data_IF_744775987909
#
_entry.id   IF_744775987909
#
_cell.length_a   1.000
_cell.length_b   1.000
_cell.length_c   1.000
_cell.angle_alpha   90.00
_cell.angle_beta   90.00
_cell.angle_gamma   90.00
#
_symmetry.space_group_name_H-M   'P 1'
#
loop_
_entity.id
_entity.type
_entity.pdbx_description
1 polymer ?
#
# COMPACT_ATOMS: atom_id res chain seq x y z
N UNK A 1 -0.24 5.95 -12.20
CA UNK A 1 1.28 6.02 -12.65
C UNK A 1 1.73 6.73 -11.75
N UNK A 2 1.37 8.37 -11.66
CA UNK A 2 2.35 9.44 -10.64
C UNK A 2 2.07 8.99 -9.26
N UNK A 3 0.80 8.27 -8.36
CA UNK A 3 0.77 8.28 -7.19
C UNK A 3 2.10 6.89 -6.93
N UNK A 4 2.48 5.83 -7.51
CA UNK A 4 3.06 4.91 -7.44
C UNK A 4 4.52 5.52 -7.41
N UNK A 5 4.85 6.44 -8.62
CA UNK A 5 6.23 7.29 -8.44
C UNK A 5 6.17 8.52 -6.98
N UNK A 6 5.27 8.97 -7.04
CA UNK A 6 5.35 9.46 -5.08
C UNK A 6 5.69 8.61 -4.00
N UNK A 7 5.05 7.70 -4.07
CA UNK A 7 5.53 6.61 -2.83
C UNK A 7 6.71 6.02 -2.93
N UNK A 8 7.70 5.83 -3.65
CA UNK A 8 8.71 4.86 -4.05
C UNK A 8 9.58 6.52 -3.42
N UNK A 9 9.50 7.50 -4.52
CA UNK A 9 10.08 8.61 -3.80
C UNK A 9 10.27 8.75 -2.62
N UNK A 10 8.94 8.98 -1.56
CA UNK A 10 9.10 9.22 -0.47
C UNK A 10 9.80 8.34 0.56
N UNK A 11 9.54 7.24 0.10
CA UNK A 11 10.43 6.17 0.72
C UNK A 11 12.06 6.17 0.20
N UNK A 12 12.09 6.65 -0.58
CA UNK A 12 13.68 6.63 -1.14
C UNK A 12 14.25 7.87 -0.43
N UNK A 13 13.26 9.20 -0.16
CA UNK A 13 13.75 10.36 0.58
C UNK A 13 13.49 9.73 2.24
N UNK A 14 12.96 9.18 2.73
CA UNK A 14 12.58 8.85 4.26
C UNK A 14 14.19 7.71 4.17
N UNK A 15 14.41 6.89 3.40
CA UNK A 15 15.60 6.12 3.31
C UNK A 15 17.18 6.83 3.23
N UNK A 16 16.98 7.88 2.22
CA UNK A 16 18.32 8.73 1.82
C UNK A 16 18.33 9.28 3.05
N UNK A 17 17.13 10.14 4.10
CA UNK A 17 17.24 10.93 5.43
C UNK A 17 17.58 10.25 6.35
N UNK A 18 17.40 8.87 6.57
CA UNK A 18 17.51 8.01 7.57
C UNK A 18 19.13 7.12 7.32
N UNK A 19 19.45 7.46 6.34
CA UNK A 19 20.97 6.79 5.83
C UNK A 19 22.08 8.17 6.41
N UNK A 20 20.98 9.65 5.87
CA UNK A 20 22.10 10.73 6.17
C UNK A 20 21.85 10.93 8.03
N UNK A 21 20.78 10.68 8.88
CA UNK A 21 20.83 10.95 9.85
C UNK A 21 21.79 9.46 10.32
N UNK A 22 21.65 8.35 9.66
CA UNK A 22 22.34 7.42 10.81
C UNK A 22 23.99 7.72 10.88
N UNK A 23 24.38 8.65 9.34
CA UNK A 23 25.90 9.22 9.62
C UNK A 23 25.67 10.53 10.03
N UNK A 24 24.79 11.61 10.40
CA UNK A 24 25.14 12.43 11.18
C UNK A 24 24.73 12.24 12.62
N UNK A 25 24.23 11.31 13.07
CA UNK A 25 24.66 10.58 14.98
C UNK A 25 25.50 10.37 15.12
N UNK A 26 26.93 10.34 14.44
CA UNK A 26 28.45 10.42 15.01
C UNK A 26 28.71 11.69 15.63
N UNK A 27 28.85 11.85 16.91
CA UNK A 27 28.88 13.07 17.35
C UNK A 27 30.46 13.77 17.29
N UNK A 28 30.81 14.16 16.01
CA UNK A 28 31.55 14.81 15.56
C UNK A 28 31.75 16.23 16.47
N UNK A 29 31.91 16.32 17.55
CA UNK A 29 32.10 18.00 18.33
C UNK A 29 32.75 18.43 17.66
N UNK A 30 33.85 18.69 16.74
CA UNK A 30 34.60 19.64 16.40
C UNK A 30 34.98 19.38 15.12
N UNK A 31 34.23 19.45 13.85
CA UNK A 31 34.35 19.58 12.25
C UNK A 31 34.39 21.28 11.41
N UNK A 32 35.43 21.46 10.94
CA UNK A 32 35.06 22.41 10.13
C UNK A 32 34.57 22.12 8.59
N UNK A 33 34.41 23.45 7.91
CA UNK A 33 33.48 23.03 6.37
C UNK A 33 33.39 21.90 6.00
N UNK A 34 32.92 20.69 6.36
CA UNK A 34 33.33 19.56 5.53
C UNK A 34 32.93 19.67 4.23
N UNK A 35 33.43 19.27 3.24
CA UNK A 35 33.04 19.22 1.91
C UNK A 35 32.08 18.42 2.00
N UNK A 36 30.46 18.59 1.33
CA UNK A 36 29.51 17.79 0.80
C UNK A 36 29.70 16.63 0.62
N UNK A 37 28.85 15.89 1.03
CA UNK A 37 29.34 14.16 1.07
C UNK A 37 28.75 13.75 -0.58
N UNK A 38 29.64 12.79 -0.69
CA UNK A 38 30.27 12.43 -1.38
C UNK A 38 28.82 12.01 -3.04
N UNK A 39 28.59 12.69 -3.91
CA UNK A 39 27.18 12.64 -4.51
C UNK A 39 27.07 10.75 -5.56
N UNK A 40 28.13 10.67 -4.97
CA UNK A 40 28.34 9.01 -5.58
C UNK A 40 28.22 8.12 -4.72
N UNK A 41 27.39 7.94 -3.63
CA UNK A 41 27.30 7.21 -2.45
C UNK A 41 25.17 7.21 -2.61
N UNK A 42 24.60 7.91 -3.39
CA UNK A 42 23.50 8.24 -3.90
C UNK A 42 22.63 7.10 -5.51
N UNK A 43 23.82 7.16 -6.32
CA UNK A 43 23.81 6.51 -7.48
C UNK A 43 23.10 4.63 -7.19
N UNK A 44 23.41 4.59 -7.16
CA UNK A 44 23.18 2.69 -6.44
C UNK A 44 21.88 2.90 -6.09
N UNK A 45 21.14 3.51 -5.10
CA UNK A 45 19.88 3.61 -4.31
C UNK A 45 19.26 4.02 -5.56
N UNK A 46 19.21 5.57 -5.97
CA UNK A 46 18.36 5.54 -7.16
C UNK A 46 18.68 5.06 -8.35
N UNK A 47 19.54 3.87 -8.73
CA UNK A 47 19.35 2.90 -9.63
C UNK A 47 18.02 1.69 -9.38
N UNK A 48 18.19 1.38 -8.12
CA UNK A 48 17.68 0.47 -7.37
C UNK A 48 16.04 0.80 -7.33
N UNK A 49 15.75 1.95 -6.67
CA UNK A 49 14.71 2.69 -7.16
C UNK A 49 13.83 2.20 -8.19
N UNK A 50 14.47 2.74 -9.47
CA UNK A 50 14.24 3.04 -10.88
C UNK A 50 13.94 1.32 -11.34
N UNK A 51 14.87 0.80 -11.17
CA UNK A 51 14.49 -0.88 -11.55
C UNK A 51 13.62 -1.21 -10.86
N UNK A 52 13.30 -0.85 -9.54
CA UNK A 52 12.30 -1.30 -8.82
C UNK A 52 10.93 -1.07 -9.22
N UNK A 53 10.75 0.31 -9.73
CA UNK A 53 9.78 1.01 -10.13
C UNK A 53 8.93 0.44 -11.41
N UNK A 54 9.90 0.20 -12.49
CA UNK A 54 10.00 -0.18 -13.78
C UNK A 54 9.63 -1.52 -13.26
N UNK A 55 9.93 -2.71 -12.50
CA UNK A 55 9.19 -3.76 -12.66
C UNK A 55 8.15 -3.97 -11.69
N UNK A 56 7.55 -3.10 -10.78
CA UNK A 56 6.51 -3.00 -10.41
C UNK A 56 5.60 -2.51 -11.27
N UNK A 57 5.87 -1.46 -12.34
CA UNK A 57 5.20 -0.97 -13.20
C UNK A 57 4.37 -1.99 -14.29
N UNK A 58 5.63 -2.94 -15.00
CA UNK A 58 5.63 -4.24 -15.39
C UNK A 58 4.82 -5.70 -14.86
N UNK A 59 5.24 -5.41 -13.76
CA UNK A 59 4.27 -6.35 -12.72
C UNK A 59 2.79 -6.53 -12.74
N UNK A 60 2.28 -4.46 -12.57
CA UNK A 60 1.19 -4.20 -12.60
C UNK A 60 0.22 -4.07 -14.00
N UNK A 61 1.10 -3.86 -14.88
CA UNK A 61 0.33 -4.35 -16.57
C UNK A 61 0.35 -5.46 -16.33
N UNK A 62 0.73 -6.50 -15.97
CA UNK A 62 0.34 -8.03 -16.44
C UNK A 62 -1.08 -8.34 -15.27
N UNK A 63 -1.45 -7.63 -13.97
CA UNK A 63 -2.51 -7.68 -13.40
C UNK A 63 -3.72 -7.48 -14.43
N UNK A 64 -4.84 -8.38 -13.92
CA UNK A 64 -5.85 -8.23 -14.60
C UNK A 64 -6.79 -7.00 -13.89
N UNK A 65 -6.62 -6.55 -13.21
CA UNK A 65 -7.24 -5.69 -11.65
C UNK A 65 -6.40 -4.26 -12.36
N UNK A 66 -5.56 -4.22 -13.04
CA UNK A 66 -5.39 -2.67 -13.75
C UNK A 66 -5.92 -2.71 -14.56
N UNK A 67 -5.89 -3.81 -16.04
CA UNK A 67 -7.27 -3.58 -17.05
C UNK A 67 -8.39 -3.02 -16.48
N UNK A 68 -8.62 -3.90 -15.71
CA UNK A 68 -10.15 -3.87 -15.42
C UNK A 68 -10.29 -2.28 -14.71
N UNK A 69 -9.62 -1.68 -13.95
CA UNK A 69 -8.98 0.40 -13.79
C UNK A 69 -9.00 0.74 -15.11
N UNK A 70 -8.07 0.67 -15.88
CA UNK A 70 -8.04 1.16 -16.65
C UNK A 70 -9.54 1.52 -17.47
N UNK A 71 -10.13 0.45 -18.02
CA UNK A 71 -10.82 0.19 -18.70
C UNK A 71 -12.18 1.00 -17.98
N UNK A 72 -12.46 0.65 -16.33
CA UNK A 72 -13.53 1.06 -15.72
C UNK A 72 -13.07 3.03 -15.44
N UNK A 73 -12.00 3.42 -15.77
CA UNK A 73 -11.55 4.98 -16.09
C UNK A 73 -12.22 5.32 -17.42
N UNK A 74 -12.08 4.48 -18.32
CA UNK A 74 -12.17 5.24 -19.72
C UNK A 74 -13.77 4.54 -19.94
N UNK A 75 -14.72 4.17 -19.21
CA UNK A 75 -16.12 4.15 -19.28
C UNK A 75 -16.25 5.82 -18.57
N UNK A 76 -17.87 6.09 -19.82
CA UNK A 76 -18.64 7.25 -19.35
C UNK A 76 -19.42 6.57 -17.86
N UNK A 77 -19.86 8.13 -17.42
CA UNK A 77 -20.00 8.72 -15.91
C UNK A 77 -21.29 7.67 -15.52
N UNK A 78 -22.12 7.23 -16.68
CA UNK A 78 -23.48 6.76 -16.26
C UNK A 78 -23.28 5.54 -16.28
N UNK A 79 -22.57 4.32 -17.45
CA UNK A 79 -21.79 3.78 -17.36
C UNK A 79 -21.15 3.14 -16.04
N UNK A 80 -20.08 3.79 -15.46
CA UNK A 80 -19.68 3.85 -13.91
C UNK A 80 -20.87 3.78 -12.87
N UNK A 81 -21.98 4.61 -13.10
CA UNK A 81 -23.13 4.82 -11.85
C UNK A 81 -23.87 3.35 -11.94
N UNK A 82 -24.38 3.01 -13.41
CA UNK A 82 -24.50 1.67 -13.55
C UNK A 82 -24.42 0.50 -13.47
N UNK A 83 -23.09 0.29 -13.35
CA UNK A 83 -22.29 -0.62 -12.67
C UNK A 83 -22.33 -0.90 -11.37
N UNK A 84 -22.16 0.19 -10.90
CA UNK A 84 -21.99 0.48 -9.64
C UNK A 84 -23.52 -0.51 -8.73
N UNK A 85 -24.53 0.41 -9.72
CA UNK A 85 -26.13 0.04 -9.34
C UNK A 85 -26.30 -1.65 -9.39
N UNK A 86 -25.20 -1.74 -10.12
CA UNK A 86 -25.82 -3.53 -10.46
C UNK A 86 -25.12 -4.24 -9.43
N UNK A 87 -23.90 -4.16 -9.00
CA UNK A 87 -22.77 -3.93 -7.71
C UNK A 87 -23.84 -3.99 -6.52
N UNK A 88 -24.47 -3.00 -6.39
CA UNK A 88 -25.33 -2.53 -5.22
C UNK A 88 -26.20 -3.33 -4.75
N UNK A 89 -26.92 -3.62 -6.07
CA UNK A 89 -28.46 -4.52 -6.29
C UNK A 89 -27.97 -5.82 -5.79
N UNK A 90 -26.93 -6.54 -6.92
CA UNK A 90 -26.59 -7.63 -6.20
C UNK A 90 -26.60 -8.09 -4.84
N UNK A 91 -25.43 -7.36 -4.21
CA UNK A 91 -25.24 -6.96 -2.74
C UNK A 91 -26.29 -7.35 -1.83
N UNK A 92 -27.61 -5.99 -1.88
CA UNK A 92 -28.65 -5.75 -1.43
C UNK A 92 -29.44 -7.19 -1.59
N UNK A 93 -29.28 -7.91 -2.94
CA UNK A 93 -30.14 -8.83 -3.14
C UNK A 93 -29.48 -9.82 -2.18
N UNK A 94 -28.31 -10.21 -2.11
CA UNK A 94 -27.82 -11.38 -1.27
C UNK A 94 -27.51 -11.19 0.47
N UNK A 95 -27.71 -9.84 0.40
CA UNK A 95 -27.85 -9.64 2.08
C UNK A 95 -29.61 -9.85 2.32
N UNK A 96 -30.27 -9.50 1.41
CA UNK A 96 -31.84 -9.93 1.50
C UNK A 96 -32.13 -11.51 1.68
N UNK A 97 -31.54 -12.19 0.87
CA UNK A 97 -32.03 -13.78 0.93
C UNK A 97 -31.12 -14.31 2.15
N UNK A 98 -30.01 -13.86 2.72
CA UNK A 98 -29.52 -14.16 3.57
C UNK A 98 -29.64 -14.39 5.06
N UNK A 99 -30.54 -12.81 5.34
CA UNK A 99 -31.35 -12.11 5.96
C UNK A 99 -32.82 -13.80 6.26
N UNK A 100 -33.40 -13.57 5.16
CA UNK A 100 -34.73 -14.51 5.13
C UNK A 100 -34.22 -15.95 5.19
N UNK A 101 -33.42 -16.56 4.53
CA UNK A 101 -32.84 -17.98 5.43
C UNK A 101 -32.37 -17.99 6.60
N UNK A 102 -32.32 -16.57 8.21
CA UNK A 102 -31.52 -16.46 8.67
C UNK A 102 -32.59 -16.36 9.77
N UNK A 103 -33.76 -15.97 9.31
CA UNK A 103 -34.68 -15.68 10.02
C UNK A 103 -34.84 -14.00 10.35
N UNK A 104 -33.75 -12.81 10.03
CA UNK A 104 -33.57 -11.69 10.49
C UNK A 104 -34.33 -10.62 9.66
N UNK A 105 -34.52 -9.77 10.22
CA UNK A 105 -34.98 -8.52 9.71
C UNK A 105 -34.09 -7.84 8.18
N UNK A 106 -34.65 -8.01 6.98
CA UNK A 106 -33.19 -7.33 6.07
C UNK A 106 -32.78 -5.67 6.11
N UNK A 107 -33.85 -5.23 6.65
CA UNK A 107 -34.14 -3.82 6.59
C UNK A 107 -33.12 -3.19 8.30
N UNK A 108 -33.36 -4.13 9.06
CA UNK A 108 -32.62 -3.89 10.40
C UNK A 108 -33.51 -2.93 10.98
N UNK A 109 -34.49 -2.84 10.93
CA UNK A 109 -35.74 -1.94 11.37
C UNK A 109 -35.90 -0.38 11.33
N UNK A 110 -35.34 -0.48 9.93
CA UNK A 110 -35.77 0.54 8.96
C UNK A 110 -37.48 0.68 8.66
N UNK A 111 -38.04 1.95 8.96
CA UNK A 111 -39.28 1.56 8.62
C UNK A 111 -39.43 3.03 8.25
N UNK A 112 -40.77 3.55 7.17
CA UNK A 112 -41.39 4.53 6.66
C UNK A 112 -41.77 5.42 7.86
N UNK A 113 -41.23 5.46 9.26
CA UNK A 113 -41.71 6.45 10.69
C UNK A 113 -40.93 7.12 10.74
N UNK A 114 -41.49 8.37 11.56
CA UNK A 114 -40.49 9.14 11.80
C UNK A 114 -39.66 8.86 12.94
N UNK A 115 -39.37 7.91 13.65
CA UNK A 115 -38.48 6.81 14.10
C UNK A 115 -37.33 6.55 13.45
N UNK A 116 -37.73 6.49 12.16
CA UNK A 116 -36.11 5.88 11.56
C UNK A 116 -35.85 7.57 10.57
N UNK A 117 -36.25 8.61 10.80
CA UNK A 117 -35.69 9.52 10.38
C UNK A 117 -35.15 10.21 11.50
N UNK A 118 -35.85 10.10 13.16
CA UNK A 118 -34.85 10.38 14.32
C UNK A 118 -33.69 9.46 13.69
N UNK A 119 -33.73 8.71 13.95
CA UNK A 119 -32.08 7.84 13.91
C UNK A 119 -31.29 7.91 12.82
N UNK A 120 -31.99 8.51 11.75
CA UNK A 120 -31.13 9.00 10.70
C UNK A 120 -30.17 10.46 11.33
N UNK A 121 -31.02 11.13 11.90
CA UNK A 121 -30.84 12.43 12.34
C UNK A 121 -29.75 12.29 13.34
N UNK A 122 -30.08 11.12 14.50
CA UNK A 122 -28.48 10.74 15.35
C UNK A 122 -27.41 9.80 14.84
N UNK A 123 -27.46 9.46 13.45
CA UNK A 123 -26.50 8.90 12.39
C UNK A 123 -25.57 9.99 12.10
N UNK A 124 -26.31 11.37 11.74
CA UNK A 124 -25.41 12.20 11.13
C UNK A 124 -24.84 12.57 12.44
N UNK A 125 -25.10 13.04 13.95
CA UNK A 125 -24.62 13.47 15.02
C UNK A 125 -23.57 12.34 15.05
N UNK A 126 -23.72 11.30 14.74
CA UNK A 126 -22.85 9.99 15.15
C UNK A 126 -21.58 10.09 13.90
N UNK A 127 -22.26 10.69 12.74
CA UNK A 127 -21.11 10.92 11.48
C UNK A 127 -20.17 11.78 11.87
N UNK A 128 -20.07 12.92 13.04
CA UNK A 128 -19.24 13.93 13.37
C UNK A 128 -17.97 13.39 13.72
N UNK A 129 -17.63 12.47 14.76
CA UNK A 129 -16.09 11.79 14.59
C UNK A 129 -15.57 10.93 13.24
N UNK A 130 -16.02 10.41 12.61
CA UNK A 130 -15.89 10.09 11.35
C UNK A 130 -15.31 10.97 10.61
N UNK A 131 -15.93 12.33 10.40
CA UNK A 131 -15.82 12.93 9.40
C UNK A 131 -14.29 14.03 10.01
N UNK A 132 -14.47 14.13 11.29
CA UNK A 132 -12.92 14.96 12.29
C UNK A 132 -11.76 14.27 11.73
N UNK A 133 -11.83 12.48 11.74
CA UNK A 133 -10.94 11.47 11.84
C UNK A 133 -10.52 11.90 10.27
N UNK A 134 -11.50 11.65 9.52
CA UNK A 134 -11.10 11.90 7.92
C UNK A 134 -10.17 13.18 8.03
N UNK A 135 -11.11 14.23 7.76
CA UNK A 135 -10.48 15.71 7.71
C UNK A 135 -8.84 16.39 8.71
N UNK A 136 -9.10 15.53 9.85
CA UNK A 136 -7.77 15.96 10.78
C UNK A 136 -6.19 14.25 10.10
N UNK A 137 -7.02 13.84 9.91
CA UNK A 137 -6.00 12.65 8.89
C UNK A 137 -5.29 13.19 7.51
N UNK A 138 -6.04 14.04 6.76
CA UNK A 138 -5.26 14.75 5.62
C UNK A 138 -4.60 15.97 5.93
N UNK A 139 -4.42 16.52 7.27
CA UNK A 139 -3.80 17.28 7.52
C UNK A 139 -1.81 17.15 7.33
N UNK A 140 -1.47 18.68 6.61
CA UNK A 140 -0.23 17.94 6.30
C UNK A 140 0.96 17.50 7.85
N UNK A 141 0.79 18.43 8.97
CA UNK A 141 1.70 17.87 10.13
C UNK A 141 0.75 16.37 10.43
N UNK A 142 -0.63 15.91 10.11
CA UNK A 142 -0.38 14.52 10.44
C UNK A 142 0.36 13.86 9.40
N UNK A 143 0.00 14.14 8.34
CA UNK A 143 0.26 13.31 7.26
C UNK A 143 1.94 12.78 6.97
N UNK A 144 2.96 14.24 8.31
CA UNK A 144 4.14 14.31 8.03
C UNK A 144 4.71 13.67 9.49
N UNK A 145 4.09 13.31 10.26
CA UNK A 145 3.97 12.86 11.72
C UNK A 145 4.14 11.45 11.06
N UNK A 146 2.92 11.12 10.49
CA UNK A 146 2.23 9.11 10.51
C UNK A 146 2.42 8.96 8.61
N UNK A 147 3.12 8.59 8.21
CA UNK A 147 4.02 8.40 6.93
C UNK A 147 2.72 7.08 6.15
N UNK A 148 2.66 6.22 7.11
CA UNK A 148 1.77 4.96 6.64
C UNK A 148 0.59 5.35 6.50
N UNK A 149 -0.10 6.84 7.45
CA UNK A 149 -1.32 6.72 7.12
C UNK A 149 -1.28 7.58 6.24
N UNK A 150 -0.78 8.35 5.46
CA UNK A 150 -0.47 9.29 4.13
C UNK A 150 -0.27 7.99 3.07
N UNK A 151 0.29 6.90 3.09
CA UNK A 151 0.51 6.31 1.99
C UNK A 151 -0.69 5.46 1.58
N UNK A 152 -1.54 4.62 3.27
CA UNK A 152 -3.00 4.64 3.50
C UNK A 152 -3.70 5.58 2.52
N UNK A 153 -3.90 6.50 2.66
CA UNK A 153 -4.74 7.27 1.55
C UNK A 153 -4.47 7.89 0.37
N UNK A 154 -2.96 7.63 0.23
CA UNK A 154 -2.47 7.97 -1.31
C UNK A 154 -2.93 6.40 -2.16
N UNK A 155 -2.93 5.43 -1.41
CA UNK A 155 -3.40 4.18 -2.10
C UNK A 155 -5.11 3.79 -1.94
N UNK A 156 -5.63 3.83 -0.87
CA UNK A 156 -7.62 4.28 -1.14
C UNK A 156 -7.31 5.22 -1.89
N UNK A 157 -7.14 6.70 -2.56
CA UNK A 157 -7.51 6.95 -3.31
C UNK A 157 -7.49 6.54 -4.50
N UNK A 158 -6.14 6.45 -4.67
CA UNK A 158 -5.43 5.74 -6.18
C UNK A 158 -6.91 4.65 -6.73
N UNK A 159 -7.17 3.70 -5.92
CA UNK A 159 -8.41 2.21 -5.85
C UNK A 159 -9.90 3.18 -6.01
N UNK A 160 -10.15 4.06 -5.31
CA UNK A 160 -11.28 5.17 -5.46
C UNK A 160 -11.41 5.67 -6.97
N UNK A 161 -10.17 6.93 -7.11
CA UNK A 161 -10.38 7.89 -8.32
C UNK A 161 -10.84 7.16 -9.14
N UNK A 162 -10.12 5.75 -10.09
CA UNK A 162 -11.05 5.07 -11.34
C UNK A 162 -12.68 5.98 -11.48
N UNK A 163 -13.18 5.16 -10.39
CA UNK A 163 -14.53 4.89 -10.24
C UNK A 163 -15.15 6.34 -10.19
N UNK A 164 -14.18 7.33 -9.56
CA UNK A 164 -14.87 9.15 -9.08
C UNK A 164 -14.41 10.05 -9.56
N UNK A 165 -13.51 9.76 -11.15
CA UNK A 165 -13.04 10.22 -12.20
C UNK A 165 -14.07 10.92 -12.90
N UNK A 166 -14.50 12.22 -13.58
CA UNK A 166 -15.25 12.58 -14.48
C UNK A 166 -16.57 12.84 -13.03
N UNK A 167 -16.84 12.05 -12.61
CA UNK A 167 -18.49 12.39 -11.97
C UNK A 167 -18.20 13.61 -11.03
N UNK A 168 -19.96 14.45 -11.49
CA UNK A 168 -20.35 15.37 -10.21
C UNK A 168 -20.55 14.92 -9.25
N UNK A 169 -20.90 16.07 -8.72
CA UNK A 169 -21.30 15.98 -6.89
C UNK A 169 -22.38 15.34 -6.52
N UNK A 170 -23.47 15.52 -7.83
CA UNK A 170 -24.54 14.72 -7.68
C UNK A 170 -24.52 13.08 -7.88
N UNK A 171 -23.65 12.67 -9.09
CA UNK A 171 -23.68 11.21 -9.21
C UNK A 171 -22.53 10.80 -8.25
N UNK A 172 -21.13 11.57 -7.51
CA UNK A 172 -21.12 10.86 -6.21
C UNK A 172 -21.50 11.01 -5.12
N UNK A 173 -22.60 11.62 -5.07
CA UNK A 173 -23.70 10.96 -4.13
C UNK A 173 -24.50 9.79 -4.43
N UNK A 174 -25.48 9.60 -5.71
CA UNK A 174 -25.48 8.60 -6.24
C UNK A 174 -24.82 7.69 -5.95
N UNK A 175 -23.88 7.71 -5.87
CA UNK A 175 -22.62 6.40 -6.14
C UNK A 175 -22.82 5.84 -5.03
N UNK A 176 -22.40 6.86 -3.55
CA UNK A 176 -22.28 6.62 -2.36
C UNK A 176 -23.86 6.16 -1.76
N UNK A 177 -24.75 6.68 -2.18
CA UNK A 177 -26.52 6.10 -2.08
C UNK A 177 -25.90 4.26 -2.42
N UNK A 178 -25.49 4.46 -3.48
CA UNK A 178 -25.56 2.63 -4.44
C UNK A 178 -25.12 1.74 -3.57
N UNK A 179 -23.95 2.15 -3.07
CA UNK A 179 -22.99 1.22 -2.62
C UNK A 179 -23.15 1.05 -0.63
N UNK A 180 -23.07 2.24 -0.48
CA UNK A 180 -23.15 2.16 1.21
C UNK A 180 -24.30 1.41 1.81
N UNK A 181 -25.68 1.50 1.65
CA UNK A 181 -26.42 1.30 2.36
C UNK A 181 -26.52 -0.79 1.74
N UNK A 182 -26.29 -1.13 0.44
CA UNK A 182 -26.37 -2.35 0.71
C UNK A 182 -25.02 -3.06 1.30
N UNK A 183 -23.85 -2.19 1.59
CA UNK A 183 -22.74 -2.79 2.20
C UNK A 183 -22.88 -3.26 3.40
N UNK A 184 -23.56 -1.98 4.11
CA UNK A 184 -24.61 -1.87 5.76
C UNK A 184 -25.09 -3.32 5.72
N UNK A 185 -26.01 -3.80 4.96
CA UNK A 185 -26.81 -4.27 5.02
C UNK A 185 -26.62 -5.92 4.94
N UNK A 186 -25.45 -5.57 4.08
CA UNK A 186 -24.54 -7.14 4.23
C UNK A 186 -23.70 -7.38 5.11
N UNK A 187 -23.21 -6.18 5.91
CA UNK A 187 -22.18 -6.38 6.55
C UNK A 187 -22.93 -6.36 8.40
N UNK A 188 -24.02 -5.94 8.41
CA UNK A 188 -24.69 -5.68 9.91
C UNK A 188 -25.65 -7.03 10.02
N UNK A 189 -26.85 -7.02 9.74
CA UNK A 189 -28.12 -7.69 9.91
C UNK A 189 -27.66 -9.08 9.23
N UNK A 190 -27.30 -9.05 8.61
CA UNK A 190 -27.03 -10.55 7.60
C UNK A 190 -25.77 -11.26 8.72
N UNK A 191 -24.74 -10.63 8.97
CA UNK A 191 -23.76 -11.29 9.88
C UNK A 191 -24.26 -11.97 11.04
N UNK A 192 -25.11 -10.38 11.70
CA UNK A 192 -25.81 -11.01 12.88
C UNK A 192 -26.45 -12.21 12.75
N UNK A 193 -27.78 -12.49 11.60
CA UNK A 193 -28.12 -13.37 11.67
C UNK A 193 -27.48 -14.84 11.34
N UNK A 194 -26.33 -14.81 10.33
CA UNK A 194 -25.69 -15.86 10.45
C UNK A 194 -24.98 -16.54 11.17
N UNK A 195 -24.81 -15.82 12.59
CA UNK A 195 -24.42 -15.73 13.93
C UNK A 195 -24.60 -15.98 14.68
N UNK A 196 -26.23 -15.84 14.65
CA UNK A 196 -27.07 -16.15 15.65
C UNK A 196 -27.22 -17.96 15.45
N UNK A 197 -27.05 -18.27 14.18
CA UNK A 197 -27.89 -19.99 13.74
C UNK A 197 -26.21 -20.72 13.60
N UNK A 198 -25.40 -19.90 13.78
CA UNK A 198 -24.06 -21.10 13.54
C UNK A 198 -23.67 -21.20 15.69
N UNK A 199 -24.21 -20.13 16.24
CA UNK A 199 -24.02 -19.99 17.09
C UNK A 199 -25.50 -21.31 17.87
N UNK A 200 -26.66 -21.11 17.55
CA UNK A 200 -27.82 -21.88 18.04
C UNK A 200 -27.33 -23.23 17.34
N UNK A 201 -27.06 -23.91 16.26
CA UNK A 201 -25.92 -25.16 16.01
C UNK A 201 -25.11 -25.71 16.62
N UNK A 202 -24.06 -24.84 16.53
CA UNK A 202 -22.96 -25.13 17.81
C UNK A 202 -23.52 -25.03 19.78
N UNK A 203 -24.39 -24.49 19.95
CA UNK A 203 -25.47 -24.96 21.41
C UNK A 203 -26.15 -26.28 21.14
N UNK A 204 -26.39 -26.71 20.23
CA UNK A 204 -27.22 -28.15 19.92
C UNK A 204 -26.30 -28.89 20.11
N UNK A 205 -25.54 -28.93 19.59
CA UNK A 205 -24.59 -30.10 19.40
C UNK A 205 -23.62 -29.91 20.59
N UNK A 206 -23.12 -29.06 21.58
CA UNK A 206 -22.55 -29.16 22.59
C UNK A 206 -23.44 -29.57 24.13
N UNK A 207 -24.86 -29.23 24.07
CA UNK A 207 -25.77 -29.77 25.17
C UNK A 207 -26.58 -30.84 24.47
N UNK A 208 -26.45 -31.41 23.16
CA UNK A 208 -26.89 -32.56 22.93
C UNK A 208 -25.49 -33.71 22.71
N UNK A 209 -24.51 -33.65 23.37
CA UNK A 209 -23.58 -34.40 23.10
C UNK A 209 -24.21 -35.88 22.90
N UNK A 210 -23.99 -36.62 21.34
CA UNK A 210 -24.74 -37.73 21.06
C UNK A 210 -24.55 -38.83 22.02
N UNK A 211 -25.59 -39.23 22.67
CA UNK A 211 -26.11 -40.28 22.94
C UNK A 211 -26.58 -41.50 22.56
N UNK A 212 -25.04 -41.91 22.14
CA UNK A 212 -25.10 -43.72 21.07
C UNK A 212 -25.31 -43.49 19.92
N UNK A 213 -24.40 -43.45 19.14
CA UNK A 213 -24.79 -44.01 17.32
C UNK A 213 -25.01 -45.43 17.22
N UNK A 214 -26.18 -45.76 17.81
CA UNK A 214 -26.50 -47.44 18.04
C UNK A 214 -27.89 -47.15 18.49
N UNK A 215 -28.26 -47.57 16.66
CA UNK A 215 -29.62 -47.58 16.57
C UNK A 215 -30.86 -47.64 16.91
N UNK A 216 -31.55 -46.42 16.35
CA UNK A 216 -32.93 -46.24 16.30
C UNK A 216 -33.51 -45.00 15.79
N UNK A 217 -33.78 -45.26 14.60
CA UNK A 217 -34.26 -44.05 12.96
C UNK A 217 -35.50 -43.20 14.29
N UNK A 218 -35.14 -42.19 15.08
CA UNK A 218 -36.55 -41.79 15.62
C UNK A 218 -36.21 -40.02 15.20
N UNK A 219 -36.46 -39.46 14.09
CA UNK A 219 -37.09 -38.16 14.69
C UNK A 219 -37.41 -37.37 15.01
N UNK A 220 -36.49 -36.58 15.61
CA UNK A 220 -36.82 -35.60 16.83
C UNK A 220 -37.46 -34.43 16.56
N UNK A 221 -38.17 -33.67 16.55
CA UNK A 221 -39.30 -32.74 16.51
C UNK A 221 -38.13 -30.97 16.88
N UNK A 222 -38.04 -30.59 15.64
CA UNK A 222 -36.95 -29.46 16.25
C UNK A 222 -37.80 -28.49 17.14
N UNK A 223 -38.97 -28.53 17.88
CA UNK A 223 -39.67 -27.78 18.59
C UNK A 223 -39.04 -28.07 20.45
N UNK A 224 -37.94 -28.56 20.71
CA UNK A 224 -38.02 -29.31 21.96
C UNK A 224 -36.48 -28.44 22.29
N UNK A 225 -35.47 -27.91 21.20
CA UNK A 225 -34.45 -27.31 22.49
C UNK A 225 -34.78 -25.79 23.05
N UNK A 226 -35.86 -25.65 23.47
CA UNK A 226 -36.54 -24.41 24.57
C UNK A 226 -35.57 -24.09 25.33
N UNK A 227 -34.96 -23.42 25.65
CA UNK A 227 -34.59 -22.79 26.84
C UNK A 227 -34.22 -22.94 27.89
N UNK A 228 -34.00 -24.13 28.57
CA UNK A 228 -33.56 -24.68 30.09
C UNK A 228 -32.40 -24.81 30.30
N UNK A 229 -31.40 -24.82 29.19
CA UNK A 229 -29.52 -25.25 29.59
C UNK A 229 -29.17 -23.93 29.62
N UNK A 230 -29.11 -22.61 29.21
CA UNK A 230 -28.56 -21.61 29.11
C UNK A 230 -29.02 -20.48 30.11
N UNK A 231 -29.74 -20.53 30.98
CA UNK A 231 -30.13 -19.86 32.24
C UNK A 231 -29.14 -19.67 33.43
N UNK A 232 -27.80 -19.80 33.06
CA UNK A 232 -26.74 -19.16 34.03
C UNK A 232 -26.03 -18.31 33.45
N UNK A 233 -26.13 -17.87 32.27
CA UNK A 233 -25.21 -16.91 31.98
C UNK A 233 -25.94 -15.46 32.21
N UNK A 234 -25.80 -14.45 32.96
CA UNK A 234 -26.25 -13.26 33.18
C UNK A 234 -27.14 -12.41 31.95
N UNK A 235 -27.87 -11.97 31.84
CA UNK A 235 -28.75 -11.58 30.86
C UNK A 235 -28.28 -10.50 29.94
N UNK A 236 -27.54 -9.77 31.33
CA UNK A 236 -26.31 -8.76 30.70
C UNK A 236 -25.32 -9.33 29.89
N UNK A 237 -24.67 -10.27 29.98
CA UNK A 237 -23.25 -10.90 29.70
C UNK A 237 -24.04 -11.32 28.16
N UNK A 238 -24.81 -12.07 27.90
CA UNK A 238 -25.34 -12.44 27.16
C UNK A 238 -26.14 -11.93 25.94
N UNK A 239 -26.64 -10.72 26.24
CA UNK A 239 -26.94 -9.66 25.54
C UNK A 239 -25.74 -8.52 25.15
N UNK A 240 -24.91 -8.47 25.96
CA UNK A 240 -23.37 -7.78 25.25
C UNK A 240 -23.01 -8.62 24.34
N UNK A 241 -22.79 -9.89 24.80
CA UNK A 241 -21.54 -10.79 23.79
C UNK A 241 -22.43 -10.91 22.52
N UNK A 242 -23.50 -11.31 22.55
CA UNK A 242 -24.40 -11.53 20.96
C UNK A 242 -24.59 -10.40 20.60
N UNK A 243 -24.48 -8.89 20.93
CA UNK A 243 -23.77 -8.08 20.33
C UNK A 243 -22.48 -7.87 19.63
N UNK A 244 -21.60 -8.38 20.30
CA UNK A 244 -19.65 -8.12 20.22
C UNK A 244 -19.41 -8.66 19.28
N UNK A 245 -19.63 -10.22 19.38
CA UNK A 245 -19.44 -11.17 18.64
C UNK A 245 -19.56 -10.36 16.86
N UNK A 246 -20.60 -10.69 16.75
CA UNK A 246 -21.22 -10.51 15.00
C UNK A 246 -20.33 -9.19 14.41
N UNK A 247 -20.66 -8.09 15.30
CA UNK A 247 -19.74 -6.59 15.32
C UNK A 247 -18.20 -7.13 15.23
N UNK A 248 -17.53 -7.78 15.88
CA UNK A 248 -16.08 -8.47 15.94
C UNK A 248 -16.08 -9.31 14.17
N UNK A 249 -17.22 -9.89 14.14
CA UNK A 249 -16.67 -11.11 12.99
C UNK A 249 -16.78 -10.48 11.98
N UNK A 250 -18.03 -9.23 11.49
CA UNK A 250 -17.96 -8.32 10.48
C UNK A 250 -17.01 -7.53 10.41
N UNK A 251 -16.77 -6.86 11.43
CA UNK A 251 -15.42 -5.73 11.40
C UNK A 251 -14.07 -6.80 10.82
N UNK A 252 -13.66 -7.94 11.28
CA UNK A 252 -12.53 -8.65 10.55
C UNK A 252 -12.92 -9.41 9.75
N UNK A 253 -14.13 -9.65 9.15
CA UNK A 253 -14.34 -9.73 7.29
C UNK A 253 -14.15 -8.43 6.54
N UNK A 254 -14.76 -7.18 6.64
CA UNK A 254 -14.29 -6.37 6.25
C UNK A 254 -12.40 -6.02 5.91
N UNK A 255 -12.37 -6.19 7.43
CA UNK A 255 -11.14 -5.59 7.59
C UNK A 255 -9.88 -6.51 6.43
N UNK A 256 -10.54 -7.93 6.62
CA UNK A 256 -9.58 -8.74 5.52
C UNK A 256 -9.72 -8.13 4.21
N UNK A 257 -10.90 -8.25 3.99
CA UNK A 257 -11.01 -7.69 2.86
C UNK A 257 -10.24 -6.79 1.83
N UNK A 258 -9.91 -5.64 3.09
CA UNK A 258 -9.52 -4.21 2.87
C UNK A 258 -8.31 -4.40 2.48
N UNK A 259 -7.55 -4.86 3.84
CA UNK A 259 -5.88 -5.82 4.10
C UNK A 259 -5.56 -6.85 2.65
N UNK A 260 -6.24 -7.55 1.86
CA UNK A 260 -6.37 -7.95 0.65
C UNK A 260 -5.79 -7.03 -0.64
N UNK A 261 -6.63 -6.46 -0.68
CA UNK A 261 -6.61 -5.01 -1.33
C UNK A 261 -5.51 -4.02 -1.14
N UNK A 262 -5.00 -4.07 -0.09
CA UNK A 262 -3.78 -3.29 0.14
C UNK A 262 -2.66 -3.73 0.23
N UNK A 263 -2.60 -4.85 1.05
CA UNK A 263 -1.12 -5.59 0.36
C UNK A 263 -0.85 -6.15 -1.17
N UNK A 264 0.88 -6.55 -1.11
CA UNK A 264 1.39 -7.00 -2.11
C UNK A 264 1.03 -7.78 -2.50
N UNK A 265 0.50 -7.31 -4.11
CA UNK A 265 -0.40 -8.33 -5.06
C UNK A 265 0.75 -9.84 -5.51
N UNK A 266 -0.07 -10.97 -5.57
CA UNK A 266 1.11 -12.26 -5.42
C UNK A 266 1.83 -11.77 -6.97
N UNK A 267 1.64 -11.46 -8.02
CA UNK A 267 2.03 -11.23 -9.37
C UNK A 267 3.27 -10.49 -8.60
N UNK A 268 3.46 -9.04 -8.21
CA UNK A 268 4.17 -8.49 -7.49
C UNK A 268 5.13 -8.99 -6.91
N UNK A 269 4.78 -10.00 -5.48
CA UNK A 269 5.49 -10.50 -4.23
C UNK A 269 6.37 -11.88 -5.39
N UNK A 270 5.99 -12.15 -6.92
CA UNK A 270 6.32 -13.41 -7.79
C UNK A 270 7.67 -12.75 -8.40
N UNK A 271 7.22 -11.59 -9.26
CA UNK A 271 8.08 -10.61 -10.04
C UNK A 271 9.21 -10.30 -8.64
N UNK A 272 8.99 -9.50 -8.01
CA UNK A 272 10.21 -9.19 -6.87
C UNK A 272 10.86 -10.59 -6.71
N UNK A 273 10.50 -11.68 -6.54
CA UNK A 273 11.43 -12.73 -6.10
C UNK A 273 12.02 -13.28 -7.02
N UNK A 274 11.58 -12.84 -8.79
CA UNK A 274 12.66 -13.49 -9.82
C UNK A 274 13.27 -12.24 -9.57
N UNK A 275 13.30 -10.75 -9.51
CA UNK A 275 14.15 -9.78 -9.73
C UNK A 275 15.33 -9.72 -8.83
N UNK A 276 14.77 -10.56 -7.62
CA UNK A 276 15.82 -10.64 -6.49
C UNK A 276 16.97 -11.63 -6.71
N UNK A 277 16.42 -13.26 -7.84
CA UNK A 277 17.41 -13.90 -7.60
C UNK A 277 18.00 -13.28 -8.95
N UNK A 278 17.61 -12.66 -10.25
CA UNK A 278 18.41 -11.93 -11.18
C UNK A 278 19.02 -10.49 -10.61
N UNK A 279 19.28 -10.46 -9.59
CA UNK A 279 19.58 -8.93 -9.05
C UNK A 279 21.03 -8.77 -9.50
N UNK A 280 21.83 -9.65 -8.99
CA UNK A 280 23.60 -9.73 -9.24
C UNK A 280 23.78 -9.43 -10.73
N UNK A 281 23.27 -10.73 -11.48
CA UNK A 281 23.19 -10.52 -12.91
C UNK A 281 22.89 -8.65 -13.56
N UNK A 282 21.40 -8.68 -13.27
CA UNK A 282 21.22 -7.46 -13.44
C UNK A 282 21.81 -6.76 -13.45
N UNK A 283 22.41 -6.06 -12.57
CA UNK A 283 23.40 -4.98 -12.16
C UNK A 283 24.55 -4.76 -12.67
N UNK A 284 25.40 -6.03 -12.57
CA UNK A 284 26.61 -6.29 -13.39
C UNK A 284 26.57 -5.62 -15.15
N UNK A 285 25.49 -5.86 -15.37
CA UNK A 285 25.31 -5.80 -16.75
C UNK A 285 25.47 -4.10 -16.61
N UNK A 286 24.13 -3.63 -16.04
CA UNK A 286 23.65 -2.43 -15.93
C UNK A 286 24.95 -1.09 -15.62
N UNK A 287 25.75 -1.94 -14.32
CA UNK A 287 27.07 -1.10 -14.04
C UNK A 287 28.12 -1.28 -15.01
N UNK A 288 28.19 -2.58 -16.01
CA UNK A 288 29.35 -2.44 -17.35
C UNK A 288 28.35 -1.43 -18.63
N UNK A 289 28.02 -1.21 -18.31
CA UNK A 289 26.96 -0.51 -19.21
C UNK A 289 27.21 1.19 -19.09
N UNK A 290 26.93 1.46 -17.83
CA UNK A 290 26.80 2.98 -17.69
C UNK A 290 28.35 3.08 -17.41
N UNK A 291 29.28 2.33 -17.13
CA UNK A 291 30.84 2.31 -17.44
C UNK A 291 31.24 2.96 -18.84
N UNK A 292 30.45 2.09 -20.00
CA UNK A 292 30.86 2.58 -20.93
C UNK A 292 30.32 3.63 -21.71
N UNK A 293 29.36 4.08 -21.12
CA UNK A 293 28.98 5.20 -21.47
C UNK A 293 29.89 6.44 -20.87
N UNK A 294 30.19 6.24 -19.58
CA UNK A 294 31.03 6.95 -18.97
C UNK A 294 32.11 6.59 -17.96
N UNK A 295 33.21 6.38 -19.00
CA UNK A 295 34.68 5.67 -18.53
C UNK A 295 35.29 6.62 -16.84
N UNK A 296 35.14 7.57 -16.98
CA UNK A 296 35.16 9.08 -16.37
C UNK A 296 35.23 8.46 -14.86
N UNK A 297 33.64 7.75 -14.39
CA UNK A 297 33.14 7.02 -13.09
C UNK A 297 34.02 6.00 -12.70
N UNK A 298 34.86 5.27 -13.50
CA UNK A 298 36.05 4.63 -13.05
C UNK A 298 37.50 4.91 -12.45
N UNK A 299 37.81 5.99 -13.23
CA UNK A 299 38.90 6.93 -12.76
C UNK A 299 39.01 7.05 -11.59
N UNK A 300 39.76 6.28 -10.54
CA UNK A 300 39.60 6.84 -9.42
C UNK A 300 39.69 7.96 -8.82
N UNK A 301 39.25 8.51 -8.14
CA UNK A 301 39.79 9.95 -8.09
C UNK A 301 40.73 10.47 -8.27
N UNK A 302 41.81 11.40 -9.35
CA UNK A 302 42.83 11.44 -9.40
C UNK A 302 43.06 12.97 -8.81
N UNK A 303 43.11 12.76 -7.19
CA UNK A 303 43.23 13.64 -6.40
C UNK A 303 43.59 15.17 -7.17
N UNK A 304 42.66 16.08 -7.54
CA UNK A 304 43.05 17.28 -8.16
C UNK A 304 44.02 17.67 -6.72
N UNK A 305 45.31 17.28 -6.85
CA UNK A 305 46.39 18.39 -6.32
C UNK A 305 46.52 19.62 -7.21
N UNK A 306 45.16 20.32 -6.81
CA UNK A 306 45.18 22.01 -7.06
C UNK A 306 46.99 22.09 -6.20
N UNK A 307 47.61 22.24 -7.45
CA UNK A 307 48.81 22.83 -7.01
C UNK A 307 48.75 23.72 -5.71
N UNK A 308 49.38 23.63 -4.37
CA UNK A 308 49.69 24.99 -3.64
C UNK A 308 50.70 24.85 -3.76
N UNK A 309 51.15 26.31 -4.93
CA UNK A 309 52.87 26.87 -4.77
C UNK A 309 53.19 26.53 -3.53
N UNK A 310 54.09 25.77 -3.91
CA UNK A 310 55.48 26.19 -2.48
C UNK A 310 55.84 27.22 -1.45
N UNK A 311 55.30 26.92 -0.32
CA UNK A 311 56.10 27.90 0.91
C UNK A 311 56.79 26.85 2.00
N UNK A 312 58.35 26.75 1.90
CA UNK A 312 58.72 26.29 2.61
C UNK A 312 58.37 25.92 3.78
N UNK A 313 58.75 24.51 4.78
CA UNK A 313 59.20 24.95 6.13
C UNK A 313 59.93 23.41 6.55
N UNK A 314 61.04 23.36 6.26
CA UNK A 314 62.23 21.96 6.58
C UNK A 314 61.56 21.68 8.37
N UNK A 315 61.75 20.24 8.50
CA UNK A 315 61.85 19.69 9.56
C UNK A 315 61.28 19.19 10.74
N UNK A 316 60.78 18.30 11.56
CA UNK A 316 61.36 17.66 12.00
C UNK A 316 60.89 16.38 12.28
N UNK A 317 61.75 15.07 12.49
CA UNK A 317 61.50 13.77 12.70
C UNK A 317 60.60 13.32 14.14
N UNK A 318 60.07 11.95 13.62
CA UNK A 318 58.84 11.73 14.73
C UNK A 318 58.09 10.43 14.45
N UNK A 319 58.64 9.32 15.09
CA UNK A 319 58.15 8.19 15.36
C UNK A 319 57.01 7.57 14.05
N UNK A 320 57.01 5.98 13.82
CA UNK A 320 55.44 5.51 13.58
C UNK A 320 54.93 5.42 14.62
N UNK A 321 53.52 5.09 14.41
CA UNK A 321 52.92 3.54 14.53
C UNK A 321 52.02 2.90 13.92
N UNK A 322 51.91 1.48 13.75
CA UNK A 322 50.74 0.75 12.91
C UNK A 322 49.56 1.29 12.30
N UNK A 323 49.68 0.37 11.35
CA UNK A 323 48.68 0.61 10.55
C UNK A 323 47.23 -0.17 11.33
N UNK A 324 46.20 0.69 11.28
CA UNK A 324 44.72 -0.04 11.70
C UNK A 324 44.00 -1.24 10.73
N UNK A 325 44.10 -2.05 11.82
CA UNK A 325 43.27 -3.47 11.49
C UNK A 325 42.12 -3.06 11.55
N UNK A 326 40.97 -3.24 10.39
CA UNK A 326 39.88 -3.37 9.87
C UNK A 326 38.61 -3.85 10.48
N UNK A 327 38.41 -3.34 11.69
CA UNK A 327 37.66 -4.40 12.50
C UNK A 327 36.56 -4.33 11.65
N UNK A 328 35.80 -5.71 11.77
CA UNK A 328 34.10 -5.67 10.58
C UNK A 328 33.56 -5.93 12.31
N UNK A 329 32.02 -4.93 12.20
CA UNK A 329 31.13 -4.78 13.25
C UNK A 329 31.12 -5.99 13.66
N UNK A 330 30.79 -6.66 14.72
CA UNK A 330 30.19 -7.43 15.96
C UNK A 330 28.88 -7.24 15.43
N UNK A 331 28.19 -8.11 15.33
CA UNK A 331 26.74 -8.47 15.18
C UNK A 331 26.06 -7.91 16.26
N UNK A 332 24.35 -7.03 16.64
CA UNK A 332 24.43 -6.59 17.07
C UNK A 332 24.03 -7.92 18.73
N UNK A 333 23.68 -7.80 19.80
CA UNK A 333 23.16 -8.92 20.31
C UNK A 333 21.78 -8.60 20.10
N UNK A 334 20.89 -9.97 19.92
CA UNK A 334 20.11 -10.76 19.37
C UNK A 334 18.99 -10.35 20.89
N UNK A 335 18.29 -9.50 21.16
CA UNK A 335 17.23 -9.25 22.23
C UNK A 335 16.29 -10.33 22.00
N UNK A 336 16.69 -11.53 22.48
CA UNK A 336 15.52 -12.70 22.92
C UNK A 336 14.66 -12.33 23.76
N UNK A 337 13.20 -11.77 23.34
CA UNK A 337 12.44 -11.81 24.47
C UNK A 337 11.20 -10.84 23.96
N UNK A 338 10.28 -12.22 22.64
CA UNK A 338 8.88 -11.50 22.75
C UNK A 338 8.83 -13.04 21.70
N UNK A 339 7.91 -14.19 21.80
CA UNK A 339 7.83 -15.20 20.61
C UNK A 339 6.97 -14.78 19.93
N UNK A 340 6.76 -14.80 18.47
CA UNK A 340 6.20 -15.07 17.53
C UNK A 340 6.77 -15.38 16.16
N UNK A 341 6.77 -16.13 15.24
CA UNK A 341 7.76 -17.08 14.33
C UNK A 341 7.31 -16.33 13.26
N UNK A 342 7.96 -15.43 13.04
CA UNK A 342 8.39 -14.69 12.14
C UNK A 342 10.01 -14.27 11.30
N UNK A 343 10.33 -14.97 10.83
CA UNK A 343 11.18 -14.98 10.14
C UNK A 343 11.97 -16.21 9.07
N UNK A 344 11.53 -16.50 8.17
CA UNK A 344 12.38 -18.07 7.30
C UNK A 344 12.44 -17.94 6.12
N UNK A 345 12.92 -16.35 5.65
CA UNK A 345 12.61 -16.06 4.37
C UNK A 345 14.54 -15.79 3.93
N UNK A 346 15.58 -15.66 4.76
CA UNK A 346 17.01 -15.37 4.87
C UNK A 346 18.01 -16.35 3.94
N UNK A 347 17.77 -17.71 3.96
CA UNK A 347 18.71 -18.36 3.95
C UNK A 347 18.28 -19.70 2.77
N UNK A 348 17.78 -19.20 1.65
CA UNK A 348 17.29 -20.17 0.65
C UNK A 348 18.08 -20.03 -1.16
N UNK A 349 18.95 -19.15 -1.22
CA UNK A 349 19.42 -18.36 -2.41
C UNK A 349 20.60 -18.65 -3.03
N UNK A 350 21.63 -19.43 -1.97
CA UNK A 350 23.30 -19.47 -2.67
C UNK A 350 23.84 -20.35 -3.51
N UNK A 351 22.80 -21.70 -3.84
CA UNK A 351 23.38 -22.73 -3.92
C UNK A 351 23.77 -22.47 -5.65
N UNK A 352 22.54 -22.58 -6.33
CA UNK A 352 22.50 -22.92 -7.49
C UNK A 352 23.28 -21.79 -8.45
N UNK A 353 24.17 -21.41 -8.85
CA UNK A 353 24.07 -20.23 -9.34
C UNK A 353 25.77 -20.57 -10.36
N UNK A 354 26.21 -21.42 -9.99
CA UNK A 354 27.75 -21.80 -10.54
C UNK A 354 28.05 -22.52 -11.85
N UNK A 355 26.83 -22.76 -13.30
CA UNK A 355 26.97 -23.47 -14.18
C UNK A 355 26.55 -23.16 -15.43
N UNK A 356 26.83 -21.86 -15.89
CA UNK A 356 26.68 -21.69 -17.07
C UNK A 356 27.50 -20.99 -17.56
N UNK A 357 28.36 -21.60 -18.81
CA UNK A 357 28.90 -21.18 -20.50
C UNK A 357 29.39 -20.37 -20.60
N UNK A 358 31.07 -19.61 -20.17
CA UNK A 358 31.57 -19.04 -20.72
C UNK A 358 32.10 -19.25 -22.27
N UNK A 359 31.37 -18.79 -22.72
CA UNK A 359 31.65 -18.37 -24.81
C UNK A 359 32.58 -17.79 -24.68
N UNK A 360 33.89 -18.38 -25.48
CA UNK A 360 35.61 -17.67 -25.64
C UNK A 360 34.66 -16.00 -26.88
N UNK A 361 34.86 -14.82 -26.53
CA UNK A 361 34.98 -14.45 -27.57
C UNK A 361 36.25 -13.42 -27.14
N UNK A 362 37.58 -14.24 -28.03
CA UNK A 362 38.91 -12.84 -27.54
C UNK A 362 38.36 -12.51 -29.46
N UNK A 363 39.23 -10.86 -29.96
CA UNK A 363 39.72 -10.15 -29.26
C UNK A 363 39.61 -8.63 -29.92
N UNK A 364 39.92 -7.96 -29.79
CA UNK A 364 40.98 -6.64 -29.42
C UNK A 364 40.75 -5.28 -29.25
N UNK A 365 40.97 -5.42 -28.19
CA UNK A 365 41.63 -3.78 -27.80
C UNK A 365 41.73 -3.53 -26.32
N UNK A 366 43.37 -3.53 -26.38
CA UNK A 366 44.04 -2.96 -25.35
C UNK A 366 43.72 -1.76 -24.81
N UNK A 367 42.75 -1.26 -24.51
CA UNK A 367 42.92 0.37 -23.40
C UNK A 367 42.74 -0.32 -22.28
N UNK A 368 43.38 -0.21 -20.91
CA UNK A 368 43.96 -0.67 -19.77
C UNK A 368 42.21 -0.52 -18.99
N UNK A 369 42.16 -1.76 -19.29
CA UNK A 369 40.64 -2.22 -18.92
C UNK A 369 40.68 -2.09 -17.44
N UNK A 370 39.47 -1.29 -16.93
CA UNK A 370 39.25 -0.87 -15.81
C UNK A 370 39.09 -2.46 -14.92
N UNK A 371 40.04 -1.89 -13.66
CA UNK A 371 40.24 -3.39 -12.94
C UNK A 371 38.55 -4.10 -12.44
N UNK A 372 38.10 -5.21 -13.59
CA UNK A 372 37.25 -6.25 -13.20
C UNK A 372 37.00 -6.13 -11.81
N UNK A 373 37.23 -5.72 -10.72
CA UNK A 373 37.29 -6.09 -9.51
C UNK A 373 36.00 -5.10 -9.09
N UNK A 374 36.43 -3.96 -10.09
CA UNK A 374 35.58 -2.25 -8.96
C UNK A 374 34.43 -2.53 -10.37
N UNK A 375 33.92 -3.00 -11.00
CA UNK A 375 32.83 -3.33 -11.39
C UNK A 375 31.85 -4.78 -11.17
N UNK A 376 32.24 -5.41 -10.44
CA UNK A 376 31.96 -6.64 -9.30
C UNK A 376 31.71 -5.80 -8.37
N UNK A 377 32.38 -5.57 -8.03
CA UNK A 377 32.04 -4.86 -6.10
C UNK A 377 30.55 -3.34 -6.37
N UNK A 378 30.61 -2.67 -7.47
CA UNK A 378 29.57 -1.79 -8.07
C UNK A 378 28.48 -2.37 -8.34
N UNK A 379 28.48 -3.52 -8.82
CA UNK A 379 27.25 -4.40 -9.52
C UNK A 379 26.47 -5.21 -8.03
N UNK A 380 27.19 -5.57 -7.20
CA UNK A 380 27.00 -6.38 -6.04
C UNK A 380 26.29 -4.94 -4.87
N UNK A 381 26.59 -3.73 -4.82
CA UNK A 381 26.48 -2.68 -4.22
C UNK A 381 25.27 -2.31 -4.30
N UNK A 382 25.00 -2.46 -6.14
CA UNK A 382 23.56 -2.04 -6.19
C UNK A 382 22.27 -3.04 -6.44
N UNK A 383 22.77 -4.18 -6.40
CA UNK A 383 22.07 -5.29 -5.83
C UNK A 383 21.41 -5.70 -4.40
N UNK A 384 22.52 -5.16 -3.66
CA UNK A 384 22.29 -5.14 -2.24
C UNK A 384 21.70 -4.11 -1.92
N UNK A 385 21.46 -3.18 -2.57
CA UNK A 385 20.67 -1.56 -2.37
C UNK A 385 19.38 -2.14 -2.51
N UNK A 386 19.48 -2.61 -4.11
CA UNK A 386 17.82 -3.41 -4.65
C UNK A 386 16.98 -3.99 -3.59
N UNK A 387 17.87 -5.01 -3.61
CA UNK A 387 17.26 -5.66 -2.43
C UNK A 387 16.35 -5.13 -0.83
N UNK A 388 17.23 -4.43 -0.76
CA UNK A 388 17.39 -3.53 0.76
C UNK A 388 15.76 -2.63 0.25
N UNK A 389 16.29 -1.75 -1.02
CA UNK A 389 15.05 -1.19 -1.04
C UNK A 389 13.70 -1.62 -1.33
N UNK A 390 13.66 -2.94 -2.33
CA UNK A 390 12.27 -3.56 -2.44
C UNK A 390 11.73 -4.37 -0.88
N UNK A 391 12.96 -5.00 0.10
CA UNK A 391 12.24 -5.39 1.25
C UNK A 391 11.89 -4.24 1.94
N UNK A 392 12.34 -3.09 2.03
CA UNK A 392 11.72 -1.94 2.77
C UNK A 392 9.76 -1.46 2.29
N UNK A 393 10.09 -1.64 0.90
CA UNK A 393 8.93 -1.46 -0.18
C UNK A 393 7.78 -2.39 0.19
N UNK A 394 8.43 -3.96 0.45
CA UNK A 394 6.95 -4.95 0.98
C UNK A 394 7.26 -4.45 2.35
N UNK A 395 7.85 -3.93 3.11
CA UNK A 395 7.24 -3.81 4.80
C UNK A 395 6.41 -2.51 5.08
N UNK A 396 6.92 -1.81 4.07
CA UNK A 396 6.06 -0.52 4.27
C UNK A 396 4.40 -0.49 3.71
N UNK A 397 4.22 -1.76 2.43
CA UNK A 397 2.75 -2.03 2.20
C UNK A 397 1.97 -2.82 3.20
N UNK A 398 2.63 -3.85 4.17
CA UNK A 398 2.40 -4.41 4.87
C UNK A 398 2.14 -3.66 5.96
N UNK A 399 2.39 -2.35 6.17
CA UNK A 399 2.35 -1.73 7.60
C UNK A 399 0.93 -0.87 7.17
N UNK A 400 0.74 -0.60 5.67
CA UNK A 400 -0.09 0.03 4.83
C UNK A 400 -1.50 -1.08 5.11
N UNK A 401 -1.39 -2.14 4.68
CA UNK A 401 -2.62 -3.38 4.52
C UNK A 401 -3.35 -3.66 6.05
N UNK A 402 -2.26 -3.68 7.20
CA UNK A 402 -2.09 -3.64 8.34
C UNK A 402 -2.90 -2.46 9.54
N UNK A 403 -2.51 -1.70 8.73
CA UNK A 403 -3.60 0.12 9.32
C UNK A 403 -4.46 0.38 8.88
N UNK A 404 -4.91 -0.64 7.19
CA UNK A 404 -5.95 -0.42 6.49
C UNK A 404 -6.97 -1.78 7.53
N UNK A 405 -6.67 -2.60 7.53
CA UNK A 405 -7.11 -3.37 8.29
C UNK A 405 -7.96 -3.18 9.59
N UNK A 406 -6.89 -2.63 10.35
CA UNK A 406 -7.54 -2.17 11.55
C UNK A 406 -8.70 -0.81 11.94
N UNK A 407 -8.56 0.35 11.07
CA UNK A 407 -9.24 1.43 10.70
C UNK A 407 -10.19 0.28 10.40
N UNK A 408 -10.71 -0.68 9.32
CA UNK A 408 -11.77 -0.55 8.76
C UNK A 408 -12.77 -1.32 9.62
N UNK A 409 -11.73 -2.73 10.66
CA UNK A 409 -12.76 -3.17 11.72
C UNK A 409 -12.91 -2.05 12.31
N UNK A 410 -12.67 -1.06 13.21
CA UNK A 410 -13.36 -0.01 14.31
C UNK A 410 -13.95 0.39 13.52
N UNK A 411 -14.12 0.80 11.91
CA UNK A 411 -15.29 1.60 11.64
C UNK A 411 -16.34 0.93 11.46
N UNK A 412 -16.25 -0.60 10.92
CA UNK A 412 -17.19 -1.51 10.87
C UNK A 412 -18.03 -1.47 12.63
N UNK A 413 -17.05 -1.33 13.64
CA UNK A 413 -17.49 -2.20 14.88
C UNK A 413 -18.15 -0.55 15.37
N UNK A 414 -18.11 0.54 14.97
CA UNK A 414 -18.56 1.44 15.50
C UNK A 414 -19.97 1.78 14.71
N UNK A 415 -20.35 1.52 13.61
CA UNK A 415 -21.08 1.44 13.08
C UNK A 415 -21.93 0.51 13.04
N UNK A 416 -21.93 -0.75 13.57
CA UNK A 416 -22.13 -1.69 14.47
C UNK A 416 -23.22 -1.63 16.09
N UNK A 417 -22.44 -0.18 16.57
CA UNK A 417 -22.63 -0.01 17.57
C UNK A 417 -23.63 0.88 17.58
N UNK A 418 -23.45 1.88 16.51
CA UNK A 418 -24.58 2.71 16.52
C UNK A 418 -25.91 2.28 16.19
N UNK A 419 -25.80 1.41 15.16
CA UNK A 419 -26.79 0.02 14.76
C UNK A 419 -27.81 -0.56 15.98
N UNK A 420 -26.69 -1.12 16.85
CA UNK A 420 -27.40 -1.97 18.19
C UNK A 420 -27.76 -0.49 19.19
N UNK A 421 -27.32 0.62 19.30
CA UNK A 421 -27.80 1.35 20.18
C UNK A 421 -29.30 1.71 19.65
N UNK A 422 -29.38 2.41 18.10
CA UNK A 422 -30.72 2.95 17.87
C UNK A 422 -31.84 1.63 17.31
N UNK A 423 -31.53 0.28 17.46
CA UNK A 423 -32.29 -0.52 16.99
C UNK A 423 -32.98 -0.16 15.59
N UNK A 424 -32.26 0.15 14.42
CA UNK A 424 -32.62 1.29 13.33
C UNK A 424 -31.26 1.50 12.81
N UNK A 425 -31.37 0.50 11.47
CA UNK A 425 -30.25 0.79 9.82
C UNK A 425 -30.29 2.06 9.58
N UNK A 426 -31.22 2.95 9.51
CA UNK A 426 -31.22 3.78 9.14
C UNK A 426 -29.53 5.40 9.56
N UNK A 427 -29.59 5.12 10.99
CA UNK A 427 -28.80 5.42 11.68
C UNK A 427 -27.24 5.23 10.96
N UNK A 428 -26.57 3.76 11.52
CA UNK A 428 -25.43 3.61 10.17
C UNK A 428 -25.81 4.38 9.38
N UNK A 429 -25.88 3.82 8.49
CA UNK A 429 -26.57 4.32 7.26
C UNK A 429 -26.21 5.72 6.75
N UNK A 430 -26.90 6.80 7.44
CA UNK A 430 -26.62 7.91 7.48
C UNK A 430 -25.07 8.28 7.89
N UNK A 431 -24.54 7.83 8.62
CA UNK A 431 -23.15 7.54 9.60
C UNK A 431 -21.86 7.54 8.72
N UNK A 432 -22.47 6.29 7.58
CA UNK A 432 -21.58 5.47 6.94
C UNK A 432 -21.68 6.45 5.63
N UNK A 433 -22.81 6.63 5.25
CA UNK A 433 -22.98 8.16 3.71
C UNK A 433 -21.98 9.21 4.19
N UNK A 434 -22.43 9.72 5.17
CA UNK A 434 -21.75 11.27 5.15
C UNK A 434 -20.16 11.21 5.23
N UNK A 435 -19.73 10.01 6.00
CA UNK A 435 -18.66 9.55 6.01
C UNK A 435 -17.64 9.25 4.76
N UNK A 436 -18.23 8.72 3.82
CA UNK A 436 -18.12 8.40 2.22
C UNK A 436 -17.83 9.59 1.45
N UNK A 437 -18.88 10.02 1.20
CA UNK A 437 -19.58 11.36 0.65
C UNK A 437 -18.10 12.54 1.18
N UNK A 438 -17.69 12.44 2.41
CA UNK A 438 -16.49 13.56 2.79
C UNK A 438 -15.73 13.03 2.00
N UNK A 439 -14.91 12.17 2.30
CA UNK A 439 -13.63 11.43 2.20
C UNK A 439 -13.77 11.68 0.32
N UNK A 440 -15.21 11.18 -0.62
CA UNK A 440 -15.40 11.24 -2.15
C UNK A 440 -15.10 12.78 -2.49
N UNK A 441 -15.34 13.84 -1.80
CA UNK A 441 -15.21 14.86 -1.78
C UNK A 441 -13.79 15.39 -2.00
N UNK A 442 -13.25 15.21 -0.64
CA UNK A 442 -12.00 15.25 -0.18
C UNK A 442 -11.06 14.94 -1.19
N UNK A 443 -11.06 13.94 -1.77
CA UNK A 443 -10.21 13.10 -3.35
C UNK A 443 -10.33 14.23 -4.03
N UNK A 444 -11.85 14.61 -4.41
CA UNK A 444 -12.41 15.23 -5.66
C UNK A 444 -11.62 16.49 -5.68
N UNK A 445 -11.44 16.95 -4.21
CA UNK A 445 -10.78 18.48 -4.00
C UNK A 445 -9.22 18.43 -4.25
N UNK A 446 -8.63 17.66 -3.49
CA UNK A 446 -7.11 17.34 -4.46
C UNK A 446 -6.48 17.25 -5.42
N UNK A 447 -7.32 16.65 -6.28
CA UNK A 447 -7.34 16.20 -7.79
C UNK A 447 -7.35 17.70 -8.38
N UNK A 448 -8.47 18.85 -8.03
CA UNK A 448 -8.42 19.79 -8.66
C UNK A 448 -7.87 21.32 -8.07
N UNK A 449 -7.19 20.92 -7.06
CA UNK A 449 -6.07 21.87 -6.44
C UNK A 449 -4.79 22.21 -6.85
N UNK A 450 -4.45 20.49 -7.24
CA UNK A 450 -3.24 20.41 -7.50
C UNK A 450 -2.59 21.17 -9.06
N UNK A 451 -3.47 21.69 -10.13
CA UNK A 451 -4.12 21.64 -11.26
C UNK A 451 -3.45 23.89 -10.95
N UNK A 452 -3.64 24.07 -10.22
CA UNK A 452 -3.65 25.70 -10.02
C UNK A 452 -2.00 26.28 -10.00
N UNK A 453 -1.60 25.16 -9.20
CA UNK A 453 0.06 26.12 -8.60
C UNK A 453 1.07 25.10 -9.36
N UNK A 454 0.84 24.29 -10.28
CA UNK A 454 1.68 23.60 -11.01
C UNK A 454 1.40 24.35 -12.85
N UNK A 455 0.52 24.96 -13.10
CA UNK A 455 0.58 25.95 -14.16
C UNK A 455 1.46 26.81 -14.45
N UNK A 456 2.52 26.99 -13.86
CA UNK A 456 3.51 27.75 -14.44
C UNK A 456 4.10 27.50 -15.74
N UNK A 457 3.40 28.44 -16.67
CA UNK A 457 3.32 28.02 -18.00
C UNK A 457 5.04 27.79 -18.38
N UNK A 458 5.35 27.19 -18.91
CA UNK A 458 6.38 26.26 -19.07
C UNK A 458 6.76 27.76 -20.52
N UNK A 459 7.36 28.40 -20.71
CA UNK A 459 7.40 29.60 -21.56
C UNK A 459 7.62 29.09 -22.87
N UNK A 460 6.78 29.02 -23.72
CA UNK A 460 6.44 28.50 -24.92
C UNK A 460 7.60 28.99 -25.91
N UNK A 461 8.69 28.02 -25.50
CA UNK A 461 10.38 28.39 -26.74
C UNK A 461 9.21 28.63 -28.15
N UNK A 462 8.52 29.75 -28.25
CA UNK A 462 8.00 30.30 -29.65
C UNK A 462 10.20 30.48 -30.32
N UNK A 463 10.66 29.38 -30.44
CA UNK A 463 12.09 29.31 -31.42
C UNK A 463 11.38 29.20 -32.54
N UNK A 464 10.79 30.48 -33.44
CA UNK A 464 10.36 30.40 -34.77
C UNK A 464 11.67 30.13 -35.48
N UNK A 465 12.06 29.01 -35.68
CA UNK A 465 12.49 28.89 -36.99
C UNK A 465 11.94 29.23 -38.03
N UNK A 466 11.64 29.82 -38.99
CA UNK A 466 11.12 30.34 -40.32
C UNK A 466 11.27 29.49 -41.33
N UNK A 467 10.30 28.94 -42.59
CA UNK A 467 11.03 28.26 -43.30
C UNK A 467 11.67 29.33 -44.32
N UNK A 468 12.73 29.18 -44.29
CA UNK A 468 13.25 30.15 -45.72
C UNK A 468 12.90 29.73 -46.49
N UNK A 469 12.31 30.41 -47.29
CA UNK A 469 11.58 30.12 -48.92
C UNK A 469 12.73 29.58 -49.99
N UNK A 470 12.38 28.23 -50.16
CA UNK A 470 13.06 27.70 -51.61
C UNK A 470 12.36 27.36 -52.53
N UNK A 471 12.53 28.80 -53.26
CA UNK A 471 11.82 28.67 -54.76
C UNK A 471 11.93 27.90 -55.66
N UNK A 472 11.64 27.10 -56.06
CA UNK A 472 11.84 26.72 -57.67
C UNK A 472 10.46 26.03 -58.51
N UNK A 473 10.63 27.51 -59.31
CA UNK A 473 10.13 27.42 -60.53
C UNK A 473 9.95 26.28 -61.56
N UNK A 474 9.45 25.39 -62.01
CA UNK A 474 9.87 24.71 -62.98
C UNK A 474 8.78 24.60 -64.26
N UNK A 475 8.38 25.15 -64.93
CA UNK A 475 7.69 25.64 -66.07
C UNK A 475 8.09 23.88 -66.87
N UNK A 476 7.10 23.00 -67.25
CA UNK A 476 7.20 22.33 -68.06
C UNK A 476 5.98 21.55 -68.53
N UNK A 477 5.59 22.48 -69.89
CA UNK A 477 4.56 21.62 -70.85
C UNK A 477 5.02 20.67 -71.87
N UNK A 478 4.18 19.97 -71.74
CA UNK A 478 3.53 19.05 -72.95
C UNK A 478 2.68 18.10 -72.76
#
# INVERSE_FOLDING_TARGET
>A
MACKARELRVCARVTAERAALQRSGQPSADAPDLPAPPYEASVPYQAAIHRLEELLEQASWCSEDEALRHEVSSLIPELKLTLATNVGSLMALTAFVLCWVTGEDPLGGITLQARSLDAAGLGAGYAAPLLLCSVLSRLAPVRAAFPVLADLQDTTSGVVKPMTSDLDNTQLLLLALVLVPPALMLLLPTVHGCLAVAGAIAATDLTQPLPGLEGGGRQLPLEWLGAQGWLHVPLVVRRGLGALVPALCSAYYAGHVMSRRLDVDVHQAWALREAWAGADRYFLHAAAERVAERPEILKPGSSSSSGSSSSNCNSSMGAAPAAPTVVRPAAAPTVQGLGGPVTTFASMGAADAADWGAGSVAEQQEQAAPPAGALRQLGADMADAFRTVSALWMLSRRRVARLGYVLTCLNISYLYIIWHTTNDLAAPITAGLLAVLAELLLIQHHDNGGGASGGRRRPAASGAVGPTDGQGRGDGSE
#
